data_IF_135427324342
#
_entry.id   IF_135427324342
#
_cell.length_a   1.000
_cell.length_b   1.000
_cell.length_c   1.000
_cell.angle_alpha   90.00
_cell.angle_beta   90.00
_cell.angle_gamma   90.00
#
_symmetry.space_group_name_H-M   'P 1'
#
loop_
_entity.id
_entity.type
_entity.pdbx_description
1 polymer ?
#
# COMPACT_ATOMS: atom_id res chain seq x y z
N UNK A 1 -12.67 22.93 17.68
CA UNK A 1 -12.06 23.04 16.79
C UNK A 1 -11.94 21.75 15.45
N UNK A 2 -12.27 21.65 14.73
CA UNK A 2 -12.54 20.57 13.67
C UNK A 2 -11.47 19.97 13.28
N UNK A 3 -11.01 18.54 13.90
CA UNK A 3 -10.21 17.44 14.03
C UNK A 3 -9.68 17.49 12.09
N UNK A 4 -8.70 17.54 11.92
CA UNK A 4 -8.02 17.87 10.69
C UNK A 4 -8.01 16.53 10.25
N UNK A 5 -8.12 16.44 9.04
CA UNK A 5 -9.20 15.21 8.04
C UNK A 5 -7.48 14.22 8.36
N UNK A 6 -7.07 12.84 9.04
CA UNK A 6 -6.07 12.36 9.02
C UNK A 6 -6.64 11.48 8.53
N UNK A 7 -6.94 11.09 7.31
CA UNK A 7 -8.01 10.24 6.29
C UNK A 7 -7.93 10.49 5.17
N UNK A 8 -7.40 9.94 3.93
CA UNK A 8 -7.72 10.35 2.71
C UNK A 8 -7.75 8.93 2.00
N UNK A 9 -8.92 9.26 1.36
CA UNK A 9 -9.42 7.99 0.04
C UNK A 9 -9.32 7.68 -0.92
N UNK A 10 -8.70 7.03 -1.84
CA UNK A 10 -8.72 7.24 -3.01
C UNK A 10 -8.97 5.72 -3.98
N UNK A 11 -10.46 5.83 -4.35
CA UNK A 11 -10.48 4.56 -4.87
C UNK A 11 -10.60 3.50 -3.85
N UNK A 12 -9.89 2.83 -3.94
CA UNK A 12 -10.18 1.29 -2.95
C UNK A 12 -8.90 1.57 -2.21
N UNK A 13 -7.89 2.77 -2.01
CA UNK A 13 -7.06 2.77 -1.23
C UNK A 13 -7.45 4.19 -0.07
N UNK A 14 -6.84 4.10 1.19
CA UNK A 14 -7.25 4.92 1.95
C UNK A 14 -5.35 5.23 3.01
N UNK A 15 -5.41 6.18 3.01
CA UNK A 15 -3.89 6.91 3.74
C UNK A 15 -4.47 7.37 5.17
N UNK A 16 -3.67 6.70 6.26
CA UNK A 16 -4.07 7.84 7.09
C UNK A 16 -2.97 7.87 8.28
N UNK A 17 -2.82 9.18 8.62
CA UNK A 17 -1.92 10.30 9.21
C UNK A 17 -2.14 9.51 10.86
N UNK A 18 -0.94 9.08 11.12
CA UNK A 18 -0.25 9.17 12.82
C UNK A 18 0.41 9.50 13.12
N UNK A 19 0.62 10.37 14.06
CA UNK A 19 1.75 11.21 14.82
C UNK A 19 2.65 11.81 13.83
N UNK A 20 2.62 12.34 12.35
CA UNK A 20 3.04 12.55 11.34
C UNK A 20 3.95 11.32 10.22
N UNK A 21 3.21 10.05 10.49
CA UNK A 21 3.41 8.64 10.10
C UNK A 21 2.39 8.63 9.09
N UNK A 22 2.60 8.34 8.13
CA UNK A 22 1.10 8.27 7.12
C UNK A 22 1.45 6.27 6.81
N UNK A 23 0.64 6.24 6.59
CA UNK A 23 0.04 4.56 6.62
C UNK A 23 -1.21 3.92 5.34
N UNK A 24 -0.73 3.19 4.67
CA UNK A 24 -1.47 2.75 3.51
C UNK A 24 -2.91 1.46 3.84
N UNK A 25 -3.59 1.45 3.05
CA UNK A 25 -5.05 0.39 3.26
C UNK A 25 -5.62 0.65 2.31
N UNK A 26 -5.62 -0.89 2.18
CA UNK A 26 -6.79 -1.41 1.04
C UNK A 26 -7.93 -1.51 1.28
N UNK A 27 -9.15 -1.57 0.53
CA UNK A 27 -10.51 -1.77 0.51
C UNK A 27 -10.74 -3.12 -0.26
N UNK A 28 -11.61 -3.98 0.27
CA UNK A 28 -11.10 -5.16 -0.19
C UNK A 28 -12.48 -5.49 -0.09
N UNK A 29 -13.23 -5.67 -1.16
CA UNK A 29 -14.78 -6.29 -0.80
C UNK A 29 -14.74 -7.97 -0.58
N UNK A 30 -14.78 -8.54 0.55
CA UNK A 30 -15.23 -9.87 0.36
C UNK A 30 -16.34 -10.56 0.88
N UNK A 31 -17.40 -10.79 0.33
CA UNK A 31 -18.40 -11.66 0.61
C UNK A 31 -19.39 -10.38 0.71
N UNK A 32 -19.18 -9.55 0.44
CA UNK A 32 -20.68 -8.27 0.14
C UNK A 32 -19.81 -7.08 1.45
N UNK A 33 -18.78 -7.46 2.50
CA UNK A 33 -18.29 -6.83 2.93
C UNK A 33 -16.88 -6.00 2.76
N UNK A 34 -17.14 -4.64 3.08
CA UNK A 34 -15.97 -3.73 2.97
C UNK A 34 -15.05 -4.11 3.61
N UNK A 35 -13.93 -4.94 3.63
CA UNK A 35 -12.96 -4.52 4.55
C UNK A 35 -11.18 -3.81 4.13
N UNK A 36 -10.85 -3.17 5.63
CA UNK A 36 -10.11 -2.24 5.61
C UNK A 36 -8.93 -3.12 5.63
N UNK A 37 -7.89 -3.53 4.87
CA UNK A 37 -6.93 -4.40 4.93
C UNK A 37 -5.53 -3.42 5.19
N UNK A 38 -4.46 -3.62 6.29
CA UNK A 38 -3.71 -2.85 6.02
C UNK A 38 -2.35 -3.07 5.29
N UNK A 39 -1.49 -2.08 4.54
CA UNK A 39 -0.66 -2.72 3.49
C UNK A 39 0.75 -2.29 4.32
N UNK A 40 0.76 -1.11 4.42
CA UNK A 40 2.18 -0.64 5.07
C UNK A 40 2.16 0.68 5.05
N UNK A 41 3.66 1.20 5.70
CA UNK A 41 3.78 2.70 5.75
C UNK A 41 4.22 3.53 4.41
N UNK A 42 3.52 4.61 4.31
CA UNK A 42 3.62 4.82 3.00
C UNK A 42 4.97 5.23 2.18
N UNK A 43 5.98 5.49 3.30
CA UNK A 43 7.18 5.53 2.59
C UNK A 43 8.00 4.23 1.84
N UNK A 44 7.29 3.33 1.99
CA UNK A 44 7.80 2.02 2.57
C UNK A 44 7.06 1.48 0.64
N UNK A 45 5.86 1.89 1.29
CA UNK A 45 4.99 1.61 -0.29
C UNK A 45 5.42 2.38 -1.82
N UNK A 46 5.81 3.34 -1.36
CA UNK A 46 6.42 4.61 -2.53
C UNK A 46 7.58 3.73 -2.76
N UNK A 47 8.91 3.33 -1.83
CA UNK A 47 10.32 3.24 -1.90
C UNK A 47 9.87 2.12 -3.04
N UNK A 48 9.09 0.81 -2.37
CA UNK A 48 8.73 -0.72 -3.16
C UNK A 48 8.50 -0.41 -4.33
N UNK A 49 6.98 0.99 -4.99
CA UNK A 49 6.89 0.82 -6.32
C UNK A 49 7.74 1.75 -7.28
N UNK A 50 8.69 2.81 -6.44
CA UNK A 50 10.10 3.09 -7.44
C UNK A 50 10.86 2.26 -7.59
N UNK A 51 11.26 1.66 -6.93
CA UNK A 51 12.47 0.35 -7.05
C UNK A 51 11.81 -0.74 -8.22
N UNK A 52 10.62 -1.03 -7.87
CA UNK A 52 9.64 -1.99 -9.01
C UNK A 52 9.93 -1.04 -10.44
N UNK A 53 9.48 0.28 -10.58
CA UNK A 53 9.20 0.69 -11.85
C UNK A 53 10.60 1.17 -11.98
N UNK A 54 11.72 1.36 -11.20
CA UNK A 54 13.22 2.05 -11.93
C UNK A 54 13.72 0.63 -12.25
N UNK A 55 13.62 -0.47 -11.54
CA UNK A 55 14.16 -2.11 -11.90
C UNK A 55 13.52 -2.70 -13.04
N UNK A 56 11.96 -2.59 -13.13
CA UNK A 56 11.99 -3.34 -14.39
C UNK A 56 11.97 -2.69 -15.70
N UNK A 57 12.82 -1.59 -15.72
CA UNK A 57 13.40 -1.22 -16.96
C UNK A 57 14.87 -2.37 -16.71
N UNK A 58 15.23 -3.19 -16.10
CA UNK A 58 16.65 -3.73 -16.54
C UNK A 58 16.71 -4.73 -15.33
N UNK A 59 15.83 -6.18 -14.96
CA UNK A 59 16.63 -7.25 -14.50
C UNK A 59 15.47 -8.37 -14.04
N UNK A 60 15.18 -9.52 -14.76
CA UNK A 60 14.54 -10.64 -14.37
C UNK A 60 13.62 -10.75 -13.41
N UNK A 61 12.33 -12.02 -13.71
CA UNK A 61 11.63 -12.34 -13.05
C UNK A 61 11.23 -12.88 -11.77
N UNK A 62 10.27 -13.18 -10.78
CA UNK A 62 9.71 -13.52 -9.65
C UNK A 62 10.48 -15.22 -9.91
N UNK A 63 12.11 -15.57 -8.90
CA UNK A 63 12.13 -16.26 -8.53
C UNK A 63 11.37 -17.23 -7.56
N UNK A 64 10.48 -17.73 -7.95
CA UNK A 64 9.64 -18.61 -7.44
C UNK A 64 10.70 -20.12 -6.56
N UNK A 65 10.23 -20.53 -5.75
CA UNK A 65 10.90 -22.02 -4.80
C UNK A 65 11.63 -22.43 -6.33
N UNK A 66 12.81 -22.99 -6.23
CA UNK A 66 13.38 -23.81 -6.84
C UNK A 66 13.35 -25.64 -6.09
N UNK A 67 12.27 -26.49 -6.90
CA UNK A 67 12.10 -27.90 -6.46
C UNK A 67 13.24 -28.56 -6.78
N UNK A 68 14.04 -29.06 -5.39
CA UNK A 68 14.58 -29.98 -5.51
C UNK A 68 14.29 -31.26 -4.28
#
# INVERSE_FOLDING_TARGET
MTKEKTRYKYGDVIIRERKGRYYVYKLETLNGEVKERYVGPLDDVVKTYVKLKVGVEGGTPFNGPAGT
#
